data_IF_563751753890
#
_entry.id   IF_563751753890
#
_cell.length_a   1.000
_cell.length_b   1.000
_cell.length_c   1.000
_cell.angle_alpha   90.00
_cell.angle_beta   90.00
_cell.angle_gamma   90.00
#
_symmetry.space_group_name_H-M   'P 1'
#
loop_
_entity.id
_entity.type
_entity.pdbx_description
1 polymer ?
#
# COMPACT_ATOMS: atom_id res chain seq x y z
N UNK A 1 -2.21 8.40 -17.67
CA UNK A 1 -1.88 8.09 -15.31
C UNK A 1 -3.58 7.86 -15.43
N UNK A 2 -3.66 7.01 -14.18
CA UNK A 2 -5.47 6.94 -13.95
C UNK A 2 -5.93 8.25 -13.43
N UNK A 3 -7.43 7.87 -12.79
CA UNK A 3 -8.29 8.98 -12.30
C UNK A 3 -8.09 8.34 -10.93
N UNK A 4 -8.95 9.29 -9.97
CA UNK A 4 -8.51 9.00 -8.71
C UNK A 4 -9.72 7.77 -8.32
N UNK A 5 -9.67 6.99 -7.97
CA UNK A 5 -10.45 6.03 -7.55
C UNK A 5 -10.94 5.55 -5.59
N UNK A 6 -12.23 5.55 -5.65
CA UNK A 6 -13.24 5.49 -4.03
C UNK A 6 -13.64 4.18 -4.03
N UNK A 7 -13.16 3.79 -2.43
CA UNK A 7 -14.24 2.46 -2.36
C UNK A 7 -14.91 4.06 -0.83
N UNK A 8 -16.12 3.61 -0.86
CA UNK A 8 -17.08 4.39 -0.30
C UNK A 8 -17.26 3.08 1.30
N UNK A 9 -17.44 1.56 0.96
CA UNK A 9 -17.20 0.78 1.65
C UNK A 9 -16.15 0.76 3.10
N UNK A 10 -14.78 0.78 2.50
CA UNK A 10 -13.81 1.34 2.96
C UNK A 10 -13.31 2.60 3.47
N UNK A 11 -13.79 3.33 3.00
CA UNK A 11 -13.26 4.69 3.57
C UNK A 11 -11.97 5.03 2.57
N UNK A 12 -11.47 4.31 1.78
CA UNK A 12 -10.40 4.46 0.87
C UNK A 12 -10.59 5.13 -0.45
N UNK A 13 -9.74 6.27 -0.86
CA UNK A 13 -9.42 6.85 -1.77
C UNK A 13 -7.83 6.81 -2.68
N UNK A 14 -7.59 6.74 -4.14
CA UNK A 14 -6.68 6.56 -4.03
C UNK A 14 -6.51 6.60 -5.59
N UNK A 15 -5.30 6.92 -6.11
CA UNK A 15 -4.83 7.81 -7.56
C UNK A 15 -3.61 6.77 -7.62
N UNK A 16 -4.42 5.47 -8.66
CA UNK A 16 -2.71 4.96 -9.08
C UNK A 16 -2.25 5.67 -10.09
N UNK A 17 -0.92 5.25 -10.74
CA UNK A 17 -0.35 5.56 -11.34
C UNK A 17 -0.85 5.51 -12.91
N UNK A 18 -1.05 4.62 -12.78
CA UNK A 18 -1.76 3.85 -13.91
C UNK A 18 -2.34 3.07 -14.10
N UNK A 19 -3.55 2.67 -14.92
CA UNK A 19 -4.55 1.69 -14.85
C UNK A 19 -4.09 1.20 -16.46
N UNK A 20 -3.80 -0.47 -16.66
CA UNK A 20 -3.28 -0.76 -18.11
C UNK A 20 -4.73 -1.65 -18.37
N UNK A 21 -5.20 -1.84 -19.65
CA UNK A 21 -6.10 -2.61 -19.79
C UNK A 21 -5.26 -3.93 -20.29
N UNK A 22 -5.91 -5.35 -20.06
CA UNK A 22 -5.25 -6.11 -20.38
C UNK A 22 -6.09 -7.34 -21.01
N UNK A 23 -6.08 -8.47 -21.54
CA UNK A 23 -6.80 -9.75 -21.28
C UNK A 23 -8.00 -10.16 -20.05
N UNK A 24 -7.05 -9.76 -18.69
CA UNK A 24 -7.57 -9.71 -17.59
C UNK A 24 -8.78 -8.83 -16.79
N UNK A 25 -8.60 -7.63 -17.65
CA UNK A 25 -9.56 -6.46 -17.42
C UNK A 25 -8.11 -5.59 -16.74
N UNK A 26 -8.60 -4.52 -16.01
CA UNK A 26 -7.94 -3.33 -15.78
C UNK A 26 -7.16 -3.95 -14.86
N UNK A 27 -5.84 -3.62 -14.67
CA UNK A 27 -4.42 -3.81 -13.92
C UNK A 27 -3.50 -2.16 -13.40
N UNK A 28 -3.73 -2.52 -11.97
CA UNK A 28 -3.63 -1.01 -11.56
C UNK A 28 -1.79 -1.37 -11.54
N UNK A 29 -0.70 0.03 -12.13
CA UNK A 29 0.26 -0.03 -11.83
C UNK A 29 0.78 1.13 -11.16
N UNK A 30 1.64 0.70 -9.98
CA UNK A 30 2.52 1.84 -9.23
C UNK A 30 3.67 2.07 -9.34
N UNK A 31 4.17 3.44 -9.42
CA UNK A 31 5.51 3.43 -9.58
C UNK A 31 6.34 3.78 -9.25
N UNK A 32 7.36 3.31 -8.06
CA UNK A 32 8.02 4.00 -7.16
C UNK A 32 9.74 4.53 -7.59
N UNK A 33 9.89 5.40 -7.34
CA UNK A 33 11.37 6.50 -7.08
C UNK A 33 12.29 6.15 -6.45
N UNK A 34 12.11 5.15 -5.59
CA UNK A 34 13.33 3.76 -4.78
C UNK A 34 13.55 2.59 -6.04
N UNK A 35 14.69 2.33 -5.67
CA UNK A 35 15.39 1.15 -6.75
C UNK A 35 14.99 0.01 -5.65
N UNK A 36 14.29 -1.31 -6.82
CA UNK A 36 14.19 -2.68 -6.10
C UNK A 36 14.91 -3.09 -5.20
N UNK A 37 14.43 -3.09 -3.99
CA UNK A 37 15.87 -3.94 -2.58
C UNK A 37 16.81 -5.36 -3.42
N UNK A 38 17.48 -5.31 -2.46
CA UNK A 38 18.71 -6.75 -3.48
C UNK A 38 18.01 -7.87 -3.65
N UNK A 39 16.99 -7.97 -2.04
CA UNK A 39 16.47 -9.31 -2.35
C UNK A 39 15.69 -9.89 -3.63
N UNK A 40 14.96 -8.92 -4.14
CA UNK A 40 14.14 -9.05 -5.41
C UNK A 40 12.95 -8.62 -5.12
N UNK A 41 12.32 -8.59 -3.92
CA UNK A 41 11.28 -8.34 -3.32
C UNK A 41 10.45 -7.28 -3.06
N UNK A 42 9.72 -6.25 -3.31
CA UNK A 42 9.09 -4.94 -2.78
C UNK A 42 9.04 -5.15 -1.34
N UNK A 43 9.76 -3.94 -0.63
CA UNK A 43 8.36 -3.47 0.17
C UNK A 43 7.54 -3.74 1.27
N UNK A 44 6.79 -4.18 2.01
CA UNK A 44 5.29 -5.26 2.52
C UNK A 44 4.26 -3.37 2.50
N UNK A 45 5.00 -2.27 2.28
CA UNK A 45 4.50 -1.06 2.15
C UNK A 45 4.11 -1.12 1.29
N UNK A 46 4.91 -1.24 -0.13
CA UNK A 46 4.52 -0.66 -1.42
C UNK A 46 3.57 -2.38 -1.92
N UNK A 47 3.86 -3.36 -1.83
CA UNK A 47 3.02 -4.64 -1.41
C UNK A 47 1.24 -4.05 -1.45
N UNK A 48 1.30 -3.39 0.08
CA UNK A 48 -0.32 -3.10 0.38
C UNK A 48 -0.77 -1.81 -0.06
N UNK A 49 0.13 -0.91 -0.33
CA UNK A 49 -0.36 0.12 -1.36
C UNK A 49 -1.03 -0.20 -2.77
N UNK A 50 -0.23 -1.12 -3.28
CA UNK A 50 -0.66 -1.67 -4.94
C UNK A 50 -1.82 -2.50 -4.65
N UNK A 51 -2.24 -3.33 -3.40
CA UNK A 51 -3.08 -3.61 -2.87
C UNK A 51 -4.48 -3.48 -3.20
N UNK A 52 -4.14 -2.18 -1.88
CA UNK A 52 -5.31 -0.64 -2.27
C UNK A 52 -5.96 -0.71 -3.24
N UNK A 53 -4.73 -0.41 -4.24
CA UNK A 53 -5.61 -0.13 -5.83
C UNK A 53 -5.95 -0.89 -6.77
N UNK A 54 -5.90 -2.44 -6.14
CA UNK A 54 -6.31 -3.20 -7.11
C UNK A 54 -7.76 -3.78 -6.00
N UNK A 55 -7.99 -3.31 -4.73
CA UNK A 55 -9.31 -3.42 -4.10
C UNK A 55 -10.08 -1.96 -4.86
N UNK A 56 -9.47 -0.93 -4.97
CA UNK A 56 -9.96 0.55 -6.01
C UNK A 56 -10.85 0.42 -7.06
N UNK A 57 -9.80 -0.68 -7.96
CA UNK A 57 -10.22 -1.44 -9.29
C UNK A 57 -11.47 -2.35 -9.25
N UNK A 58 -11.26 -3.35 -8.42
CA UNK A 58 -12.17 -4.30 -8.05
C UNK A 58 -13.84 -3.91 -7.99
N UNK A 59 -13.96 -2.56 -6.79
CA UNK A 59 -14.71 -1.86 -6.25
C UNK A 59 -15.39 -1.00 -7.58
N UNK A 60 -14.69 -0.65 -8.67
CA UNK A 60 -14.75 0.45 -9.31
C UNK A 60 -15.44 0.02 -10.69
N UNK A 61 -14.83 -1.47 -11.23
CA UNK A 61 -15.17 -1.57 -12.27
C UNK A 61 -15.97 -2.96 -12.42
N UNK A 62 -16.21 -3.87 -10.86
CA UNK A 62 -16.90 -4.86 -10.48
C UNK A 62 -16.31 -6.08 -11.29
N UNK A 63 -14.93 -5.56 -11.40
CA UNK A 63 -13.59 -6.96 -11.74
C UNK A 63 -12.33 -6.84 -10.69
N UNK A 64 -12.59 -7.79 -10.71
CA UNK A 64 -10.98 -8.47 -9.34
C UNK A 64 -9.89 -8.45 -9.98
N UNK A 65 -9.01 -7.72 -10.39
CA UNK A 65 -7.65 -7.65 -11.14
C UNK A 65 -6.88 -9.18 -9.98
N UNK A 66 -6.28 -9.78 -11.13
CA UNK A 66 -5.61 -10.97 -10.33
C UNK A 66 -4.46 -10.80 -10.08
N UNK A 67 -3.83 -9.50 -10.11
CA UNK A 67 -2.54 -8.92 -9.64
C UNK A 67 -2.23 -7.77 -10.10
N UNK A 68 -1.28 -7.17 -9.72
CA UNK A 68 -0.52 -5.41 -9.85
C UNK A 68 0.61 -5.57 -10.41
N UNK A 69 1.30 -4.17 -10.71
CA UNK A 69 2.32 -4.15 -11.05
C UNK A 69 3.24 -2.92 -10.04
N UNK A 70 4.35 -3.08 -9.77
CA UNK A 70 5.09 -2.62 -9.27
C UNK A 70 6.68 -1.80 -10.12
N UNK A 71 6.70 -0.54 -10.43
CA UNK A 71 7.54 -0.44 -11.35
C UNK A 71 8.59 0.37 -10.89
N UNK A 72 10.00 -0.09 -10.45
CA UNK A 72 10.93 0.77 -9.74
C UNK A 72 11.97 1.43 -10.73
N UNK A 73 12.49 2.68 -10.11
CA UNK A 73 13.31 3.57 -10.70
C UNK A 73 14.08 3.38 -11.97
N UNK A 74 14.94 1.88 -11.20
CA UNK A 74 15.96 1.33 -12.01
C UNK A 74 15.28 -0.07 -12.79
N UNK A 75 14.30 0.53 -13.54
CA UNK A 75 13.61 -0.52 -14.65
C UNK A 75 13.10 -1.58 -14.27
N UNK A 76 12.80 -2.10 -13.02
CA UNK A 76 12.80 -3.53 -12.79
C UNK A 76 11.17 -3.18 -12.54
N UNK A 77 10.25 -4.27 -12.73
CA UNK A 77 8.94 -4.59 -12.47
C UNK A 77 8.87 -5.74 -12.18
N UNK A 78 8.47 -5.72 -10.89
CA UNK A 78 6.89 -6.70 -10.07
C UNK A 78 5.94 -6.84 -9.93
N UNK A 79 5.23 -7.85 -10.74
CA UNK A 79 4.38 -8.22 -10.66
C UNK A 79 3.64 -8.96 -9.26
N UNK A 80 2.37 -8.56 -8.54
CA UNK A 80 2.20 -8.56 -7.10
C UNK A 80 0.98 -9.49 -7.63
N UNK A 81 0.55 -10.50 -6.96
CA UNK A 81 -0.49 -11.56 -6.82
C UNK A 81 -1.66 -10.70 -6.03
N UNK A 82 -2.36 -10.41 -6.78
CA UNK A 82 -3.71 -10.45 -5.49
C UNK A 82 -4.53 -10.79 -5.02
N UNK A 83 -4.02 -11.66 -4.18
CA UNK A 83 -4.70 -13.05 -3.33
C UNK A 83 -5.72 -12.80 -2.38
N UNK A 84 -6.62 -13.92 -2.15
CA UNK A 84 -7.50 -13.53 -0.64
C UNK A 84 -6.87 -12.71 0.52
N UNK A 85 -5.78 -13.31 0.63
CA UNK A 85 -4.92 -13.51 1.94
C UNK A 85 -4.20 -11.73 1.83
N UNK A 86 -3.65 -11.48 0.97
CA UNK A 86 -3.49 -9.65 0.57
C UNK A 86 -4.64 -8.73 0.78
N UNK A 87 -5.45 -9.37 0.31
CA UNK A 87 -6.68 -8.88 0.15
C UNK A 87 -7.33 -8.31 1.93
N UNK A 88 -7.30 -9.65 2.75
CA UNK A 88 -7.55 -9.93 3.66
C UNK A 88 -6.07 -9.03 4.59
N UNK A 89 -5.19 -8.89 4.30
CA UNK A 89 -3.94 -8.43 5.31
C UNK A 89 -4.60 -6.75 4.87
N UNK A 90 -4.68 -6.38 3.68
CA UNK A 90 -4.81 -5.02 3.26
C UNK A 90 -6.73 -4.59 3.89
N UNK A 91 -7.38 -5.30 4.68
CA UNK A 91 -8.66 -5.03 4.46
C UNK A 91 -8.36 -5.17 6.71
N UNK A 92 -7.64 -5.62 7.02
CA UNK A 92 -7.55 -5.51 8.64
C UNK A 92 -6.82 -4.27 8.55
N UNK A 93 -5.64 -4.07 7.64
CA UNK A 93 -4.85 -2.94 7.63
C UNK A 93 -5.54 -1.70 8.41
N UNK A 94 -6.31 -1.56 6.64
CA UNK A 94 -7.31 -0.09 6.70
C UNK A 94 -8.29 -0.22 8.01
N UNK A 95 -8.93 -1.29 8.73
CA UNK A 95 -9.24 -0.87 9.65
C UNK A 95 -8.87 -0.93 10.90
N UNK A 96 -7.75 -1.36 11.23
CA UNK A 96 -6.71 -0.49 12.39
C UNK A 96 -6.19 0.62 12.25
N UNK A 97 -6.05 1.44 10.96
CA UNK A 97 -6.37 2.86 10.58
C UNK A 97 -7.43 2.99 11.27
N UNK A 98 -8.15 3.37 10.32
CA UNK A 98 -9.83 3.72 10.91
C UNK A 98 -9.70 3.53 12.96
N UNK A 99 -9.49 2.67 13.25
CA UNK A 99 -9.62 2.52 14.93
C UNK A 99 -8.73 3.38 15.78
N UNK A 100 -7.45 3.91 14.96
CA UNK A 100 -6.56 4.31 15.50
C UNK A 100 -6.51 5.83 15.34
N UNK A 101 -7.33 6.02 14.16
CA UNK A 101 -7.52 7.56 13.95
C UNK A 101 -9.11 8.12 14.94
N UNK A 102 -9.46 7.07 15.63
CA UNK A 102 -10.19 7.97 16.31
C UNK A 102 -9.73 7.03 18.34
N UNK A 103 -8.76 6.65 18.16
CA UNK A 103 -8.28 6.24 19.27
C UNK A 103 -7.60 7.88 20.26
N UNK A 104 -7.60 8.26 21.07
CA UNK A 104 -7.18 9.09 22.24
C UNK A 104 -5.65 8.67 21.84
N UNK A 105 -5.07 7.62 21.53
CA UNK A 105 -3.32 7.25 22.22
C UNK A 105 -3.21 6.24 21.09
N UNK A 106 -2.33 6.46 19.73
CA UNK A 106 -1.59 5.41 18.99
C UNK A 106 -0.31 4.95 19.30
N UNK A 107 0.09 3.75 19.32
CA UNK A 107 1.56 3.66 19.89
C UNK A 107 2.15 3.40 18.58
N UNK A 108 3.54 3.18 18.40
CA UNK A 108 4.30 3.27 17.62
C UNK A 108 3.79 1.44 16.86
N UNK A 109 3.89 1.50 15.80
CA UNK A 109 3.93 -0.03 14.81
C UNK A 109 4.77 -1.03 14.87
N UNK A 110 6.28 -0.44 14.74
CA UNK A 110 7.08 -0.70 14.84
C UNK A 110 8.05 -2.28 15.18
N UNK A 111 9.02 -2.70 15.27
CA UNK A 111 10.28 -2.52 16.04
C UNK A 111 11.77 -2.14 15.29
N UNK A 112 11.70 -1.46 14.15
CA UNK A 112 13.00 -0.70 13.64
C UNK A 112 12.91 0.30 13.59
N UNK A 113 14.58 0.64 14.69
CA UNK A 113 14.89 2.02 14.83
C UNK A 113 15.14 3.23 13.45
N UNK A 114 15.55 2.12 12.55
CA UNK A 114 15.44 2.97 11.42
C UNK A 114 14.18 3.75 10.49
N UNK A 115 12.89 3.43 11.09
CA UNK A 115 11.99 3.80 10.70
C UNK A 115 11.58 5.09 11.77
N UNK A 116 12.00 4.99 12.84
CA UNK A 116 12.06 6.43 13.65
C UNK A 116 12.65 7.30 13.39
N UNK A 117 14.20 6.93 13.20
CA UNK A 117 15.09 8.16 12.79
C UNK A 117 14.24 8.85 11.53
N UNK A 118 13.56 8.72 10.23
CA UNK A 118 13.29 8.91 9.05
C UNK A 118 11.62 9.53 9.49
N UNK A 119 11.14 9.28 10.44
CA UNK A 119 9.43 9.55 11.11
C UNK A 119 9.02 10.85 11.42
N UNK A 120 9.10 11.84 10.47
CA UNK A 120 8.25 12.59 10.53
C UNK A 120 7.70 13.19 11.81
N UNK A 121 7.22 12.61 12.15
CA UNK A 121 6.19 12.44 14.01
C UNK A 121 7.49 12.38 14.92
N UNK A 122 8.68 11.35 15.07
CA UNK A 122 9.33 11.29 15.62
C UNK A 122 9.33 11.59 17.25
N UNK A 123 9.20 13.50 17.23
CA UNK A 123 9.52 14.20 18.29
C UNK A 123 8.19 13.85 19.12
N UNK A 124 7.11 13.80 18.57
CA UNK A 124 5.96 13.22 19.93
C UNK A 124 5.72 12.04 20.50
N UNK A 125 6.79 11.33 19.39
CA UNK A 125 6.53 9.83 20.16
C UNK A 125 7.08 9.47 21.84
N UNK A 126 7.51 10.42 22.20
CA UNK A 126 8.21 10.12 23.57
C UNK A 126 8.95 9.13 23.63
N UNK A 127 8.35 8.01 24.88
CA UNK A 127 9.26 6.81 25.23
C UNK A 127 8.92 5.75 24.82
N UNK A 128 7.86 5.80 22.86
CA UNK A 128 7.68 4.87 22.27
C UNK A 128 8.56 5.41 21.00
N UNK A 129 9.42 6.15 21.20
CA UNK A 129 10.44 6.36 19.73
C UNK A 129 11.41 5.36 20.56
N UNK A 130 11.90 4.72 19.32
CA UNK A 130 12.93 3.29 19.38
C UNK A 130 14.21 4.74 18.62
N UNK A 131 15.55 4.34 19.33
CA UNK A 131 16.81 4.63 19.43
C UNK A 131 17.66 3.65 18.99
N UNK A 132 18.68 3.41 17.97
CA UNK A 132 19.68 3.21 17.87
C UNK A 132 20.42 2.41 19.13
#
# INVERSE_FOLDING_TARGET
>A
PASTLRSERWRLIGKPDFIIETRHGPIPVEVKSAALPRSGQPYPGHVLQLAAYCLLVEETFGTTPPFGYIRYRDGRTVQVPFTPELKRELLRTLQAMHAAEQSSHVGRSHQAPWKCERCGLAYICGSERLVP
#
